data_IF_336710292978
#
_entry.id   IF_336710292978
#
_cell.length_a   1.000
_cell.length_b   1.000
_cell.length_c   1.000
_cell.angle_alpha   90.00
_cell.angle_beta   90.00
_cell.angle_gamma   90.00
#
_symmetry.space_group_name_H-M   'P 1'
#
loop_
_entity.id
_entity.type
_entity.pdbx_description
1 polymer ?
#
# COMPACT_ATOMS: atom_id res chain seq x y z
N UNK A 1 -39.24 3.40 15.30
CA UNK A 1 -39.56 2.57 13.49
C UNK A 1 -38.37 2.84 12.64
N UNK A 2 -37.99 2.02 12.63
CA UNK A 2 -36.21 2.19 11.78
C UNK A 2 -35.76 3.17 11.55
N UNK A 3 -34.57 3.28 11.56
CA UNK A 3 -33.42 3.95 11.08
C UNK A 3 -33.23 2.71 9.97
N UNK A 4 -32.95 4.10 8.82
CA UNK A 4 -32.27 3.29 7.70
C UNK A 4 -30.77 3.41 8.06
N UNK A 5 -30.34 2.16 8.23
CA UNK A 5 -28.82 1.35 8.19
C UNK A 5 -28.69 2.59 6.44
N UNK A 6 -27.56 2.62 6.37
CA UNK A 6 -27.02 2.99 5.11
C UNK A 6 -26.41 1.91 4.58
N UNK A 7 -26.62 1.28 3.21
CA UNK A 7 -26.03 0.26 2.92
C UNK A 7 -25.14 0.91 2.74
N UNK A 8 -23.67 0.89 3.04
CA UNK A 8 -22.24 0.93 2.48
C UNK A 8 -22.13 -0.19 1.34
N UNK A 9 -21.90 0.17 0.56
CA UNK A 9 -21.81 0.11 -1.17
C UNK A 9 -20.58 -1.10 -0.39
N UNK A 10 -20.60 -2.50 -0.70
CA UNK A 10 -19.66 -3.49 -0.86
C UNK A 10 -18.84 -3.17 -1.67
N UNK A 11 -17.58 -2.49 -1.72
CA UNK A 11 -16.98 -2.36 -2.89
C UNK A 11 -16.30 -3.36 -3.19
N UNK A 12 -16.47 -4.25 -4.24
CA UNK A 12 -16.27 -5.38 -4.61
C UNK A 12 -14.57 -5.65 -4.59
N UNK A 13 -14.15 -6.98 -4.33
CA UNK A 13 -12.79 -7.25 -4.10
C UNK A 13 -12.56 -8.25 -5.49
N UNK A 14 -11.08 -8.40 -5.48
CA UNK A 14 -10.64 -8.76 -6.68
C UNK A 14 -8.78 -9.36 -6.53
N UNK A 15 -8.92 -10.60 -6.82
CA UNK A 15 -7.83 -10.77 -6.58
C UNK A 15 -6.85 -10.27 -7.72
N UNK A 16 -5.53 -10.02 -7.29
CA UNK A 16 -4.64 -9.63 -8.33
C UNK A 16 -3.45 -10.08 -8.35
N UNK A 17 -3.07 -11.23 -9.22
CA UNK A 17 -1.59 -11.79 -9.46
C UNK A 17 -0.58 -10.83 -10.50
N UNK A 18 0.79 -11.18 -9.72
CA UNK A 18 2.03 -10.89 -10.59
C UNK A 18 2.74 -12.43 -11.63
N UNK A 19 3.41 -11.59 -12.41
CA UNK A 19 3.92 -12.74 -13.49
C UNK A 19 4.80 -13.44 -12.13
N UNK A 20 5.31 -13.18 -10.91
CA UNK A 20 5.82 -14.66 -10.07
C UNK A 20 4.65 -15.59 -9.38
N UNK A 21 3.72 -14.75 -9.56
CA UNK A 21 2.25 -16.17 -9.20
C UNK A 21 2.48 -15.38 -7.54
N UNK A 22 2.85 -14.23 -7.06
CA UNK A 22 2.01 -13.83 -5.75
C UNK A 22 0.94 -13.16 -5.89
N UNK A 23 -0.47 -12.99 -4.85
CA UNK A 23 -1.36 -12.66 -5.02
C UNK A 23 -1.58 -11.13 -4.25
N UNK A 24 -2.31 -10.42 -4.81
CA UNK A 24 -2.72 -9.30 -3.45
C UNK A 24 -4.41 -9.37 -3.35
N UNK A 25 -5.07 -9.11 -2.91
CA UNK A 25 -6.51 -8.62 -2.66
C UNK A 25 -6.59 -7.53 -2.65
N UNK A 26 -7.98 -6.90 -3.42
CA UNK A 26 -7.75 -5.39 -3.49
C UNK A 26 -9.62 -4.88 -3.82
N UNK A 27 -9.54 -4.59 -3.05
CA UNK A 27 -11.00 -3.58 -3.33
C UNK A 27 -10.90 -2.71 -4.97
N UNK A 28 -11.88 -3.02 -5.55
CA UNK A 28 -11.86 -2.61 -7.13
C UNK A 28 -13.04 -1.00 -6.80
N UNK A 29 -11.92 0.00 -7.08
CA UNK A 29 -12.48 1.18 -6.66
C UNK A 29 -13.26 1.60 -8.08
N UNK A 30 -12.67 1.79 -8.99
CA UNK A 30 -13.00 2.20 -10.31
C UNK A 30 -12.57 1.25 -11.56
N UNK A 31 -13.76 1.23 -12.23
CA UNK A 31 -13.08 0.44 -13.92
C UNK A 31 -12.90 1.19 -14.92
N UNK A 32 -11.84 1.10 -15.72
CA UNK A 32 -11.87 1.79 -16.41
C UNK A 32 -11.55 0.79 -18.01
N UNK A 33 -12.52 1.48 -18.91
CA UNK A 33 -12.93 0.29 -20.44
C UNK A 33 -11.54 1.11 -21.03
N UNK A 34 -10.38 0.93 -21.79
CA UNK A 34 -9.02 0.87 -22.28
C UNK A 34 -9.01 0.46 -23.40
N UNK A 35 -9.03 0.58 -24.54
CA UNK A 35 -8.41 -0.30 -25.92
C UNK A 35 -9.35 -2.05 -25.86
N UNK A 36 -9.81 -1.48 -25.13
CA UNK A 36 -11.64 -2.87 -25.27
C UNK A 36 -10.62 -4.20 -24.38
N UNK A 37 -9.92 -3.83 -23.37
CA UNK A 37 -10.13 -4.33 -22.18
C UNK A 37 -10.32 -3.23 -21.03
N UNK A 38 -10.58 -3.76 -20.11
CA UNK A 38 -11.00 -3.74 -18.68
C UNK A 38 -10.09 -3.56 -17.59
N UNK A 39 -9.57 -1.73 -17.63
CA UNK A 39 -8.40 -1.81 -16.26
C UNK A 39 -9.55 -1.45 -15.03
N UNK A 40 -8.96 -1.71 -13.99
CA UNK A 40 -8.95 -1.19 -12.42
C UNK A 40 -8.23 -0.48 -12.15
N UNK A 41 -8.82 0.43 -11.60
CA UNK A 41 -8.21 1.50 -10.15
C UNK A 41 -8.07 0.80 -9.15
N UNK A 42 -7.48 0.14 -8.25
CA UNK A 42 -8.19 -0.84 -7.15
C UNK A 42 -6.71 -0.47 -5.73
N UNK A 43 -6.91 -0.33 -4.45
CA UNK A 43 -6.76 -0.35 -3.52
C UNK A 43 -6.44 -1.77 -2.69
N UNK A 44 -5.66 -1.86 -2.02
CA UNK A 44 -5.07 -3.32 -0.96
C UNK A 44 -6.11 -3.28 0.34
N UNK A 45 -6.60 -4.55 0.35
CA UNK A 45 -7.13 -5.25 1.30
C UNK A 45 -6.20 -4.90 2.38
N UNK A 46 -5.18 -4.99 2.11
CA UNK A 46 -4.21 -5.08 3.82
C UNK A 46 -3.36 -3.81 3.56
N UNK A 47 -2.82 -3.41 5.05
CA UNK A 47 -2.21 -2.58 4.73
C UNK A 47 -0.71 -2.24 4.31
N UNK A 48 -0.17 -1.77 3.45
CA UNK A 48 0.70 -1.45 2.71
C UNK A 48 2.14 -1.37 3.52
N UNK A 49 3.10 -1.86 3.70
CA UNK A 49 4.36 -1.52 4.04
C UNK A 49 5.55 -1.71 3.67
N UNK A 50 6.68 -0.07 3.45
CA UNK A 50 7.90 0.21 3.27
C UNK A 50 8.46 -0.84 3.98
N UNK A 51 9.78 -1.33 3.99
CA UNK A 51 11.02 -1.99 4.46
C UNK A 51 11.98 -0.83 4.62
N UNK A 52 12.53 0.41 5.48
CA UNK A 52 13.32 1.23 5.86
C UNK A 52 14.31 0.43 6.53
N UNK A 53 15.67 0.79 6.32
CA UNK A 53 17.21 0.40 7.00
C UNK A 53 17.40 2.07 7.45
N UNK A 54 17.26 2.02 8.63
CA UNK A 54 17.61 3.24 9.58
C UNK A 54 19.05 3.44 9.79
N UNK A 55 19.42 4.88 9.74
CA UNK A 55 20.68 5.29 9.12
C UNK A 55 21.42 5.11 10.84
N UNK A 56 22.52 4.75 10.97
CA UNK A 56 23.31 4.28 12.50
C UNK A 56 23.23 5.41 13.13
N UNK A 57 23.36 7.16 12.56
CA UNK A 57 23.74 8.15 12.63
C UNK A 57 23.09 9.43 12.62
N UNK A 58 22.29 10.34 13.22
CA UNK A 58 21.45 11.48 12.19
C UNK A 58 22.24 12.36 11.03
N UNK A 59 23.31 12.04 11.01
CA UNK A 59 24.41 12.80 9.59
C UNK A 59 23.68 11.94 8.08
N UNK A 60 23.17 11.14 8.43
CA UNK A 60 22.80 9.98 7.60
C UNK A 60 21.55 9.72 7.18
N UNK A 61 21.01 9.30 6.06
CA UNK A 61 19.62 9.40 5.57
C UNK A 61 19.39 7.98 5.62
N UNK A 62 17.94 7.79 6.57
CA UNK A 62 17.21 6.68 6.05
C UNK A 62 16.63 6.00 4.94
N UNK A 63 16.62 4.61 4.25
CA UNK A 63 17.04 3.97 2.91
C UNK A 63 15.44 3.04 2.89
N UNK A 64 14.96 3.43 1.80
CA UNK A 64 13.96 2.59 1.58
C UNK A 64 14.60 1.35 0.74
N UNK A 65 14.30 0.51 1.32
CA UNK A 65 14.34 -0.63 0.49
C UNK A 65 13.72 -1.67 -0.59
N UNK A 66 13.80 -1.17 -1.94
CA UNK A 66 12.79 -1.09 -3.00
C UNK A 66 12.92 -2.74 -3.33
N UNK A 67 14.47 -2.99 -3.56
CA UNK A 67 14.08 -4.54 -4.34
C UNK A 67 14.50 -5.35 -2.62
N UNK A 68 13.52 -6.70 -2.66
CA UNK A 68 13.43 -7.36 -1.25
C UNK A 68 14.36 -8.22 -1.40
N UNK A 69 14.77 -8.60 -2.81
CA UNK A 69 16.07 -9.81 -3.28
C UNK A 69 17.15 -9.64 -2.64
N UNK A 70 16.79 -10.60 -1.55
CA UNK A 70 18.17 -11.07 -0.54
C UNK A 70 17.93 -10.39 1.01
N UNK A 71 16.43 -9.48 1.48
CA UNK A 71 15.86 -9.13 2.42
C UNK A 71 15.25 -10.35 3.34
N UNK A 72 15.34 -11.12 2.61
CA UNK A 72 14.21 -12.79 3.16
C UNK A 72 14.94 -13.29 5.23
N UNK A 73 16.36 -12.73 4.86
CA UNK A 73 16.60 -12.93 6.85
C UNK A 73 15.92 -11.94 7.61
N UNK A 74 16.11 -10.53 6.78
CA UNK A 74 15.80 -9.71 7.86
C UNK A 74 13.82 -9.17 7.67
N UNK A 75 13.22 -9.82 6.86
CA UNK A 75 12.10 -9.86 7.00
C UNK A 75 11.39 -11.26 7.38
N UNK A 76 11.79 -12.28 8.08
CA UNK A 76 11.54 -12.87 9.09
C UNK A 76 12.01 -12.42 10.12
N UNK A 77 12.58 -11.41 10.42
CA UNK A 77 12.93 -11.16 11.78
C UNK A 77 11.89 -9.71 12.01
N UNK A 78 11.06 -9.45 10.94
CA UNK A 78 10.03 -8.37 10.84
C UNK A 78 8.94 -9.32 11.40
N UNK A 79 8.63 -10.81 10.67
CA UNK A 79 7.67 -11.10 11.07
C UNK A 79 7.45 -11.81 12.65
N UNK A 80 8.09 -11.98 12.62
CA UNK A 80 8.48 -12.59 14.55
C UNK A 80 8.13 -11.45 15.49
N UNK A 81 8.85 -10.19 14.74
CA UNK A 81 8.00 -9.25 15.74
C UNK A 81 6.54 -8.56 15.31
N UNK A 82 6.05 -8.59 14.16
CA UNK A 82 4.85 -8.62 14.09
C UNK A 82 3.97 -9.69 14.82
N UNK A 83 4.59 -10.35 14.71
CA UNK A 83 3.41 -11.75 15.05
C UNK A 83 3.04 -11.35 17.11
N UNK A 84 4.45 -10.45 17.58
CA UNK A 84 3.89 -10.32 18.94
C UNK A 84 2.45 -9.31 18.75
N UNK A 85 2.26 -8.48 18.06
CA UNK A 85 1.34 -7.65 17.86
C UNK A 85 -0.22 -8.57 16.99
N UNK A 86 0.00 -9.39 17.10
CA UNK A 86 -1.27 -10.39 16.21
C UNK A 86 -0.92 -9.81 14.58
N UNK A 87 -0.24 -9.37 14.27
CA UNK A 87 0.22 -8.99 12.68
C UNK A 87 1.13 -10.14 11.65
N UNK A 88 0.57 -10.31 10.60
CA UNK A 88 1.19 -10.89 9.82
C UNK A 88 1.55 -10.45 8.36
N UNK A 89 2.91 -10.29 7.86
CA UNK A 89 3.86 -9.69 6.84
C UNK A 89 3.32 -10.84 5.63
N UNK A 90 2.81 -10.07 4.95
CA UNK A 90 2.65 -10.56 3.49
C UNK A 90 3.31 -9.96 2.30
N UNK A 91 4.16 -11.31 1.15
CA UNK A 91 4.85 -10.93 0.26
C UNK A 91 3.77 -11.07 -0.83
N UNK A 92 2.69 -10.08 -0.36
CA UNK A 92 1.99 -10.01 -2.02
C UNK A 92 2.13 -9.93 -3.35
N UNK A 93 1.32 -9.79 -4.49
CA UNK A 93 1.86 -8.89 -5.70
C UNK A 93 1.99 -7.36 -5.34
N UNK A 94 3.05 -6.84 -6.21
CA UNK A 94 3.04 -5.08 -5.80
C UNK A 94 4.14 -5.09 -4.83
N UNK A 95 3.76 -4.95 -3.33
CA UNK A 95 4.00 -4.37 -2.45
C UNK A 95 4.03 -5.50 -1.11
N UNK A 96 4.69 -5.10 0.07
CA UNK A 96 4.51 -5.92 0.92
C UNK A 96 3.28 -5.33 1.63
N UNK A 97 2.75 -6.02 2.04
CA UNK A 97 1.64 -5.65 2.94
C UNK A 97 1.51 -6.18 4.51
N UNK A 98 0.95 -6.06 5.66
CA UNK A 98 0.39 -6.47 7.01
C UNK A 98 -1.04 -6.97 6.97
N UNK A 99 -1.24 -7.65 7.33
CA UNK A 99 -2.48 -7.99 7.64
C UNK A 99 -2.76 -8.56 8.64
N UNK A 100 -4.07 -7.94 9.97
CA UNK A 100 -4.31 -8.11 11.25
C UNK A 100 -4.94 -7.02 11.77
N UNK A 101 -4.63 -6.74 12.81
CA UNK A 101 -5.71 -5.53 13.57
C UNK A 101 -4.90 -4.99 13.90
N UNK A 102 -4.53 -3.27 12.94
CA UNK A 102 -4.06 -1.97 13.04
C UNK A 102 -4.97 -1.40 13.73
N UNK A 103 -4.80 -0.66 15.21
CA UNK A 103 -5.23 0.36 15.93
C UNK A 103 -4.95 1.54 14.51
N UNK A 104 -6.33 1.97 14.30
CA UNK A 104 -6.75 3.43 14.16
C UNK A 104 -6.10 4.23 14.78
N UNK A 105 -5.24 5.27 14.36
CA UNK A 105 -4.79 5.98 14.66
C UNK A 105 -6.16 7.03 15.04
N UNK A 106 -5.49 7.85 16.06
CA UNK A 106 -6.49 8.88 16.93
C UNK A 106 -6.40 10.21 15.75
N UNK A 107 -7.88 10.63 15.73
CA UNK A 107 -7.77 11.81 14.79
C UNK A 107 -7.51 13.19 15.36
N UNK A 108 -7.44 13.44 16.85
CA UNK A 108 -6.50 13.69 17.44
C UNK A 108 -5.23 14.50 17.11
N UNK A 109 -4.59 13.03 17.07
CA UNK A 109 -2.97 13.11 16.69
C UNK A 109 -2.88 13.73 15.15
N UNK A 110 -3.87 12.95 14.17
CA UNK A 110 -3.38 13.15 13.13
C UNK A 110 -3.38 14.42 12.51
N UNK A 111 -4.69 15.90 13.10
CA UNK A 111 -4.33 16.97 13.15
C UNK A 111 -3.45 17.74 13.80
N UNK A 112 -2.59 17.21 14.70
CA UNK A 112 -1.58 17.99 15.28
C UNK A 112 -0.55 17.66 14.49
N UNK A 113 -0.39 16.15 13.74
CA UNK A 113 0.95 16.34 12.90
C UNK A 113 1.00 17.13 11.67
N UNK A 114 -0.52 17.60 11.15
CA UNK A 114 -0.78 18.72 10.35
C UNK A 114 -0.40 19.90 10.44
N UNK A 115 -0.58 20.60 11.69
CA UNK A 115 -0.52 21.50 12.50
C UNK A 115 0.97 21.95 13.11
N UNK A 116 1.96 20.85 12.90
CA UNK A 116 3.22 21.03 13.55
C UNK A 116 4.02 21.76 12.73
N UNK A 117 5.20 22.75 13.32
CA UNK A 117 5.64 23.38 12.30
C UNK A 117 7.65 22.69 12.59
N UNK A 118 7.37 21.66 12.39
CA UNK A 118 8.64 20.60 12.43
C UNK A 118 9.13 20.76 10.95
N UNK A 119 10.09 21.12 10.98
CA UNK A 119 10.37 21.30 8.98
C UNK A 119 11.03 19.63 8.61
N UNK A 120 10.80 18.57 9.49
CA UNK A 120 11.22 17.20 8.72
C UNK A 120 10.30 16.59 8.04
N UNK A 121 9.87 17.57 6.30
CA UNK A 121 9.35 16.77 5.71
C UNK A 121 9.40 15.71 5.48
N UNK A 122 9.93 14.36 5.64
CA UNK A 122 9.73 13.43 5.57
C UNK A 122 8.73 12.49 6.45
N UNK A 123 8.50 12.96 8.08
CA UNK A 123 7.54 12.09 8.67
C UNK A 123 6.18 12.16 8.15
N UNK A 124 6.00 13.66 7.14
CA UNK A 124 4.69 13.92 6.96
C UNK A 124 3.86 12.50 5.96
N UNK A 125 4.44 11.57 5.13
CA UNK A 125 4.68 11.10 4.04
C UNK A 125 4.35 9.26 4.93
N UNK A 126 5.22 9.12 5.82
CA UNK A 126 5.14 7.62 6.09
C UNK A 126 4.79 7.92 7.93
N UNK A 127 4.40 6.84 8.11
CA UNK A 127 4.36 6.34 9.76
C UNK A 127 4.99 4.99 9.75
N UNK A 128 5.12 5.02 10.63
CA UNK A 128 6.21 4.07 11.60
C UNK A 128 5.38 2.90 12.21
N UNK A 129 5.32 2.03 11.83
CA UNK A 129 4.71 0.73 12.35
C UNK A 129 5.38 0.09 13.15
N UNK A 130 6.68 -0.02 12.74
CA UNK A 130 7.14 -0.95 13.75
C UNK A 130 8.58 -1.28 13.53
N UNK A 131 9.75 -1.01 14.47
CA UNK A 131 11.62 -1.27 14.68
C UNK A 131 11.95 -2.40 15.01
N UNK A 132 13.10 -2.70 14.24
CA UNK A 132 13.46 -3.73 14.80
C UNK A 132 15.01 -4.02 14.44
N UNK A 133 15.35 -4.79 15.09
CA UNK A 133 17.22 -4.79 15.06
C UNK A 133 17.70 -6.26 14.33
N UNK A 134 18.12 -6.31 12.65
CA UNK A 134 18.23 -7.49 12.21
C UNK A 134 20.12 -7.27 11.45
N UNK A 135 20.67 -8.23 11.25
CA UNK A 135 22.43 -8.30 10.81
C UNK A 135 22.96 -7.13 11.27
N UNK A 136 22.57 -6.69 12.65
CA UNK A 136 23.34 -5.84 13.32
C UNK A 136 23.12 -4.67 13.05
N UNK A 137 21.68 -4.04 12.19
CA UNK A 137 21.29 -2.84 11.43
C UNK A 137 20.02 -2.67 12.52
N UNK A 138 19.98 -1.35 12.78
CA UNK A 138 18.22 -1.22 12.45
C UNK A 138 18.04 -1.15 11.65
N UNK A 139 16.52 -1.41 11.65
CA UNK A 139 14.89 -1.32 10.64
C UNK A 139 13.69 -0.85 11.10
N UNK A 140 12.96 -0.57 10.27
CA UNK A 140 11.77 -0.47 10.54
C UNK A 140 10.73 -0.91 9.45
N UNK A 141 9.59 -1.12 9.59
CA UNK A 141 8.40 -1.28 8.36
C UNK A 141 7.26 0.24 8.91
N UNK A 142 6.89 1.00 7.57
CA UNK A 142 6.73 1.91 7.72
C UNK A 142 5.29 1.66 6.69
N UNK A 143 3.99 2.70 6.93
CA UNK A 143 2.87 2.90 6.32
C UNK A 143 3.00 3.87 5.74
N UNK A 144 3.18 4.06 4.09
CA UNK A 144 2.91 5.07 3.48
C UNK A 144 1.52 5.88 3.89
N UNK A 145 1.11 7.10 4.21
CA UNK A 145 0.27 8.13 4.25
C UNK A 145 -0.62 8.30 3.07
N UNK A 146 0.32 8.50 2.04
CA UNK A 146 -0.40 8.84 0.75
C UNK A 146 -1.13 7.12 0.27
N UNK A 147 -2.60 7.37 -0.48
CA UNK A 147 -2.93 6.22 -1.19
C UNK A 147 -2.53 5.26 -2.01
N UNK A 148 -2.03 3.98 -1.44
CA UNK A 148 -1.59 3.03 -2.48
C UNK A 148 -2.36 2.52 -3.45
N UNK A 149 -2.48 2.92 -5.13
CA UNK A 149 -3.01 2.26 -5.88
C UNK A 149 -2.59 1.36 -6.71
N UNK A 150 -3.22 0.76 -7.06
CA UNK A 150 -2.65 -0.07 -8.30
C UNK A 150 -3.83 -0.39 -9.18
N UNK A 151 -2.63 -0.28 -10.51
CA UNK A 151 -3.42 -0.69 -11.66
C UNK A 151 -3.56 -1.91 -12.27
N UNK A 152 -4.69 -3.11 -12.34
CA UNK A 152 -4.95 -4.09 -13.17
C UNK A 152 -5.09 -4.26 -14.31
N UNK A 153 -5.81 -5.46 -15.26
CA UNK A 153 -6.69 -5.36 -16.08
C UNK A 153 -7.18 -6.47 -15.82
N UNK A 154 -8.45 -6.77 -15.81
CA UNK A 154 -9.56 -7.28 -15.21
C UNK A 154 -9.41 -8.95 -16.55
N UNK A 155 -9.05 -10.06 -15.86
CA UNK A 155 -9.26 -11.16 -16.54
C UNK A 155 -10.51 -12.25 -15.84
N UNK A 156 -11.59 -12.56 -16.59
CA UNK A 156 -12.45 -13.19 -15.74
C UNK A 156 -12.64 -13.42 -14.34
N UNK A 157 -12.26 -13.49 -13.45
CA UNK A 157 -12.81 -13.65 -12.23
C UNK A 157 -11.64 -12.78 -11.29
N UNK A 158 -11.06 -13.04 -11.54
CA UNK A 158 -9.53 -11.89 -11.09
C UNK A 158 -9.21 -10.91 -11.98
N UNK A 159 -7.45 -10.20 -11.45
CA UNK A 159 -6.58 -9.48 -12.53
C UNK A 159 -5.45 -9.67 -12.57
N UNK A 160 -4.92 -9.36 -13.22
CA UNK A 160 -3.53 -9.41 -13.87
C UNK A 160 -2.97 -8.12 -13.58
N UNK A 161 -2.24 -8.07 -13.00
CA UNK A 161 -1.29 -6.96 -12.94
C UNK A 161 -0.55 -6.27 -13.89
N UNK A 162 -1.01 -4.72 -14.32
CA UNK A 162 0.02 -4.43 -15.41
C UNK A 162 0.98 -3.89 -14.58
N UNK A 163 2.52 -3.85 -15.16
CA UNK A 163 3.61 -3.85 -15.38
C UNK A 163 4.54 -3.52 -16.69
N UNK A 164 5.40 -2.66 -16.32
CA UNK A 164 6.54 -2.49 -17.52
C UNK A 164 5.87 -1.74 -18.61
N UNK A 165 6.58 -1.81 -19.60
CA UNK A 165 5.81 -0.93 -21.05
C UNK A 165 3.93 -1.07 -21.06
N UNK A 166 3.67 -1.98 -20.61
CA UNK A 166 1.82 -1.81 -20.87
C UNK A 166 1.63 -1.10 -19.70
N UNK A 167 1.93 -0.86 -18.83
CA UNK A 167 1.84 0.13 -17.32
C UNK A 167 2.23 1.91 -17.79
N UNK A 168 3.30 1.85 -18.62
CA UNK A 168 4.26 3.31 -18.99
C UNK A 168 3.04 3.62 -20.43
N UNK A 169 1.80 3.14 -20.80
CA UNK A 169 1.32 3.48 -21.79
C UNK A 169 0.07 3.47 -21.63
N UNK A 170 -0.63 3.00 -20.23
CA UNK A 170 -2.13 3.11 -19.92
C UNK A 170 -1.98 3.62 -18.44
N UNK A 171 -1.15 3.97 -17.82
CA UNK A 171 -1.38 5.17 -16.75
C UNK A 171 -1.47 6.32 -16.89
N UNK A 172 -1.05 7.26 -17.91
CA UNK A 172 -1.32 8.23 -18.26
C UNK A 172 -2.64 8.73 -18.93
N UNK A 173 -3.16 7.54 -19.53
CA UNK A 173 -4.41 7.56 -20.14
C UNK A 173 -5.85 7.46 -19.21
N UNK A 174 -5.35 6.48 -17.82
CA UNK A 174 -6.11 5.91 -16.50
C UNK A 174 -6.36 7.47 -15.92
N UNK A 175 -5.21 7.86 -15.74
CA UNK A 175 -5.34 9.48 -15.03
C UNK A 175 -5.93 10.15 -15.84
N UNK A 176 -5.82 10.23 -17.25
CA UNK A 176 -6.46 11.29 -18.20
C UNK A 176 -8.37 11.37 -17.98
N UNK A 177 -8.76 9.73 -17.49
CA UNK A 177 -10.07 9.61 -17.37
C UNK A 177 -10.42 9.89 -16.46
N UNK A 178 -9.66 9.56 -15.34
CA UNK A 178 -10.43 9.32 -13.90
C UNK A 178 -10.24 11.30 -13.81
N UNK A 179 -9.92 12.02 -14.24
CA UNK A 179 -9.50 13.51 -14.18
C UNK A 179 -10.90 14.21 -14.79
N UNK A 180 -11.26 13.96 -15.88
CA UNK A 180 -12.47 14.21 -17.01
C UNK A 180 -13.61 13.45 -15.73
N UNK A 181 -13.81 12.37 -15.13
CA UNK A 181 -14.75 12.21 -14.47
C UNK A 181 -14.60 13.65 -13.31
N UNK A 182 -13.74 13.16 -12.46
CA UNK A 182 -13.72 13.91 -11.27
C UNK A 182 -14.15 15.56 -11.90
N UNK A 183 -14.01 16.20 -12.81
CA UNK A 183 -14.15 17.72 -13.70
C UNK A 183 -15.33 17.24 -13.72
N UNK A 184 -16.02 16.43 -13.93
CA UNK A 184 -17.86 16.11 -14.67
C UNK A 184 -18.43 16.29 -13.25
N UNK A 185 -17.97 15.87 -11.93
CA UNK A 185 -18.72 15.74 -10.89
C UNK A 185 -19.48 17.37 -10.25
#
# INVERSE_FOLDING_TARGET
MTGSGEIRSDVPTVLVGDRQGRQLLCFLEQLIPLDGNEYGLLTPVDTPVCLVRIAPDDDSEDEVIEELDGAESILSVAEVVLQEHDLTLVRSAVTLTVSGDLEEPDPEEIEEAFDGEDDDDETDLYEMLIQFRAANQEYGLYIPLDPFFVVARLEGNGAVLVEGEEFDRVQPRIEAELEEREGLA
#
